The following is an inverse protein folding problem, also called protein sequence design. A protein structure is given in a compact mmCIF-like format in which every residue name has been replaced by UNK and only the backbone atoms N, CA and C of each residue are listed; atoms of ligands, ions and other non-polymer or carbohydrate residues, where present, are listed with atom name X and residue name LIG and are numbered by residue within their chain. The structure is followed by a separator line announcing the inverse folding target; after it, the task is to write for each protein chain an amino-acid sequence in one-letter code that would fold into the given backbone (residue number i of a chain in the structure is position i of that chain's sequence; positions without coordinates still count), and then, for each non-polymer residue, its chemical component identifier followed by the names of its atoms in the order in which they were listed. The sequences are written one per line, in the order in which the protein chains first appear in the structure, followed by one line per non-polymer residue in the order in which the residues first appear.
data_IF_695332227233
#
_entry.id   IF_695332227233
#
_cell.length_a   1.000
_cell.length_b   1.000
_cell.length_c   1.000
_cell.angle_alpha   90.00
_cell.angle_beta   90.00
_cell.angle_gamma   90.00
#
_symmetry.space_group_name_H-M   'P 1'
#
loop_
_entity.id
_entity.type
_entity.pdbx_description
1 polymer ?
#
# COMPACT_ATOMS: atom_id res chain seq x y z
N UNK A 1 9.69 -0.57 8.90
CA UNK A 1 7.85 -0.86 9.66
C UNK A 1 7.70 -0.30 10.82
N UNK A 2 9.25 0.53 10.90
CA UNK A 2 9.30 1.28 12.27
C UNK A 2 8.42 2.07 12.70
N UNK A 3 7.70 3.17 11.55
CA UNK A 3 7.12 4.40 11.38
C UNK A 3 5.81 3.72 11.18
N UNK A 4 5.67 2.40 11.39
CA UNK A 4 4.09 1.87 10.47
C UNK A 4 3.45 2.85 9.01
N UNK A 5 4.29 3.72 8.43
CA UNK A 5 3.92 4.30 7.32
C UNK A 5 4.03 3.21 6.13
N UNK A 6 3.13 4.08 4.90
CA UNK A 6 2.91 2.41 4.12
C UNK A 6 4.16 2.39 2.91
N UNK A 7 4.53 1.16 2.68
CA UNK A 7 6.00 1.18 2.04
C UNK A 7 5.48 1.36 0.64
N UNK A 8 6.58 1.61 0.22
CA UNK A 8 6.19 2.01 -1.34
C UNK A 8 6.20 0.59 -2.41
N UNK A 9 7.13 -0.25 -1.87
CA UNK A 9 6.29 -1.81 -2.36
C UNK A 9 5.74 -2.79 -1.42
N UNK A 10 4.68 -2.28 -0.77
CA UNK A 10 4.10 -3.15 -0.08
C UNK A 10 3.39 -4.45 0.06
N UNK A 11 3.44 -5.29 0.87
CA UNK A 11 2.85 -6.52 0.30
C UNK A 11 1.53 -6.50 0.03
N UNK A 12 0.69 -5.90 0.30
CA UNK A 12 -0.60 -5.41 -0.71
C UNK A 12 -0.46 -4.00 -0.12
N UNK A 13 -1.27 -3.00 -1.32
CA UNK A 13 -1.86 -1.42 -1.07
C UNK A 13 -3.58 -1.55 -0.99
N UNK A 14 -3.86 -0.86 0.52
CA UNK A 14 -5.10 -0.49 0.89
C UNK A 14 -5.56 1.00 0.72
N UNK A 15 -6.54 1.22 0.97
CA UNK A 15 -7.29 2.47 1.15
C UNK A 15 -6.13 3.41 2.94
N UNK A 16 -6.30 4.16 2.12
CA UNK A 16 -5.57 5.03 3.70
C UNK A 16 -7.11 5.21 4.98
N UNK A 17 -8.20 4.72 4.21
CA UNK A 17 -9.23 5.38 4.87
C UNK A 17 -10.53 4.34 4.93
N UNK A 18 -10.55 3.18 6.33
CA UNK A 18 -11.02 2.19 6.04
C UNK A 18 -12.11 2.04 7.54
N UNK A 19 -12.40 0.76 7.46
CA UNK A 19 -13.15 0.57 8.88
C UNK A 19 -13.07 0.29 10.18
N UNK A 20 -11.47 0.93 9.72
CA UNK A 20 -10.76 0.37 11.26
C UNK A 20 -9.49 1.64 11.09
N UNK A 21 -9.29 1.54 12.75
CA UNK A 21 -8.46 2.78 12.98
C UNK A 21 -6.92 2.72 12.00
N UNK A 22 -6.42 3.38 11.69
CA UNK A 22 -5.10 3.38 10.80
C UNK A 22 -5.17 2.02 9.56
N UNK A 23 -6.23 2.02 8.71
CA UNK A 23 -6.24 1.32 8.10
C UNK A 23 -5.23 0.98 6.59
N UNK A 24 -4.63 2.15 6.53
CA UNK A 24 -3.25 1.41 5.47
C UNK A 24 -2.03 0.98 6.30
N UNK A 25 -2.37 0.90 7.64
CA UNK A 25 -1.02 -0.26 8.27
C UNK A 25 -0.73 -1.39 8.05
N UNK A 26 -1.88 -1.68 6.99
CA UNK A 26 -1.57 -2.97 6.46
C UNK A 26 -0.76 -3.11 5.13
N UNK A 27 -0.69 -1.55 4.47
CA UNK A 27 0.63 -1.74 3.80
C UNK A 27 1.87 -1.13 4.35
N UNK A 28 2.14 -1.44 5.34
CA UNK A 28 3.05 -0.93 6.35
C UNK A 28 4.97 -1.64 6.14
N UNK A 29 4.56 -2.87 5.08
CA UNK A 29 5.63 -3.66 5.34
C UNK A 29 5.45 -4.47 3.72
N UNK A 30 6.59 -4.77 3.26
CA UNK A 30 7.08 -5.68 2.40
C UNK A 30 7.29 -6.87 2.11
N UNK A 31 7.51 -7.76 1.32
CA UNK A 31 8.16 -9.07 1.59
C UNK A 31 9.04 -9.39 0.44
N UNK A 32 9.88 -9.82 0.75
CA UNK A 32 10.79 -10.15 -0.30
C UNK A 32 11.35 -11.74 -0.34
N UNK A 33 11.98 -12.56 -1.19
CA UNK A 33 12.11 -14.14 -0.94
C UNK A 33 13.72 -13.79 -1.37
N UNK A 34 14.61 -14.32 -0.81
CA UNK A 34 15.86 -14.37 -1.36
C UNK A 34 16.15 -15.80 -1.23
N UNK A 35 17.11 -16.28 -2.06
CA UNK A 35 17.88 -17.53 -2.54
C UNK A 35 19.30 -17.80 -3.01
N UNK A 36 20.17 -18.76 -2.82
CA UNK A 36 21.04 -19.30 -3.16
C UNK A 36 21.30 -19.66 -4.76
N UNK A 37 21.92 -19.40 -5.43
CA UNK A 37 21.62 -20.10 -6.44
C UNK A 37 22.93 -20.53 -6.94
N UNK A 38 22.77 -22.30 -6.66
CA UNK A 38 23.85 -22.80 -6.47
C UNK A 38 24.95 -22.71 -7.84
N UNK A 39 24.39 -23.09 -9.37
CA UNK A 39 24.50 -22.70 -10.41
C UNK A 39 25.65 -21.31 -10.48
N UNK A 40 25.12 -20.19 -9.86
CA UNK A 40 25.49 -18.70 -10.18
C UNK A 40 26.20 -18.21 -9.00
N UNK A 41 26.58 -19.52 -8.23
CA UNK A 41 27.31 -19.20 -6.71
C UNK A 41 26.98 -17.45 -6.49
N UNK A 42 25.49 -17.20 -6.26
CA UNK A 42 25.04 -15.86 -6.33
C UNK A 42 23.87 -15.62 -5.23
N UNK A 43 23.46 -14.47 -4.66
CA UNK A 43 22.38 -14.76 -4.03
C UNK A 43 21.29 -14.19 -5.13
N UNK A 44 20.04 -14.32 -5.05
CA UNK A 44 19.14 -13.85 -5.67
C UNK A 44 18.17 -13.14 -5.18
N UNK A 45 17.22 -12.17 -5.32
CA UNK A 45 16.17 -11.81 -4.66
C UNK A 45 14.93 -11.02 -5.86
N UNK A 46 13.79 -11.51 -5.00
CA UNK A 46 12.31 -10.99 -5.54
C UNK A 46 11.31 -10.39 -4.90
N UNK A 47 10.81 -9.05 -5.15
CA UNK A 47 9.73 -9.12 -4.33
C UNK A 47 8.55 -9.61 -4.35
N UNK A 48 8.02 -9.92 -3.07
CA UNK A 48 6.60 -10.03 -3.05
C UNK A 48 5.61 -9.83 -2.61
N UNK A 49 4.60 -9.82 -3.60
CA UNK A 49 3.40 -8.62 -3.50
C UNK A 49 2.15 -9.90 -3.34
N UNK A 50 0.84 -9.43 -2.97
CA UNK A 50 -0.14 -9.92 -2.93
C UNK A 50 -1.29 -9.70 -4.68
N UNK A 51 -0.87 -10.88 -5.23
CA UNK A 51 -1.61 -11.02 -6.28
C UNK A 51 -3.28 -11.26 -6.60
N UNK A 52 -3.65 -11.44 -5.65
CA UNK A 52 -5.30 -11.67 -5.54
C UNK A 52 -5.76 -10.60 -4.58
N UNK A 53 -6.20 -9.32 -5.26
CA UNK A 53 -7.18 -8.29 -4.41
C UNK A 53 -8.34 -8.82 -4.29
N UNK A 54 -8.82 -9.72 -5.16
CA UNK A 54 -10.38 -10.44 -4.79
C UNK A 54 -11.31 -9.08 -5.66
N UNK A 55 -10.57 -8.28 -5.94
CA UNK A 55 -11.42 -7.41 -7.17
C UNK A 55 -12.50 -7.99 -8.24
N UNK A 56 -12.27 -9.32 -9.08
CA UNK A 56 -12.83 -9.67 -9.72
C UNK A 56 -14.70 -10.06 -9.10
N UNK A 57 -14.11 -9.98 -7.60
CA UNK A 57 -16.04 -10.61 -7.23
C UNK A 57 -16.20 -9.34 -6.40
N UNK A 58 -15.73 -8.52 -6.15
CA UNK A 58 -15.64 -7.18 -4.90
C UNK A 58 -17.26 -6.74 -5.62
N UNK A 59 -17.62 -6.61 -6.60
CA UNK A 59 -19.39 -5.96 -6.81
C UNK A 59 -20.09 -6.90 -6.59
N UNK A 60 -20.22 -8.64 -6.53
CA UNK A 60 -21.00 -9.26 -6.00
C UNK A 60 -20.54 -9.07 -4.21
N UNK A 61 -19.99 -8.58 -3.86
CA UNK A 61 -19.57 -8.55 -2.54
C UNK A 61 -20.30 -7.44 -1.43
N UNK A 62 -19.72 -6.77 -2.64
CA UNK A 62 -20.95 -5.05 -2.09
C UNK A 62 -22.49 -5.13 -2.49
N UNK A 63 -22.54 -5.54 -3.50
CA UNK A 63 -23.79 -6.11 -3.79
C UNK A 63 -25.22 -6.58 -2.46
N UNK A 64 -24.33 -8.09 -1.73
CA UNK A 64 -24.65 -8.38 -0.86
C UNK A 64 -24.46 -8.36 0.37
N UNK A 65 -23.45 -7.12 0.58
CA UNK A 65 -23.13 -6.80 1.78
C UNK A 65 -22.54 -7.41 2.98
N UNK A 66 -21.17 -7.70 2.22
CA UNK A 66 -20.49 -8.57 3.09
C UNK A 66 -19.17 -7.67 3.08
N UNK A 67 -19.09 -7.29 3.91
CA UNK A 67 -17.69 -6.13 4.19
C UNK A 67 -16.50 -7.17 4.33
N UNK A 68 -16.54 -8.31 5.32
CA UNK A 68 -15.37 -9.19 5.98
C UNK A 68 -15.34 -9.95 4.33
N UNK A 69 -15.48 -9.83 3.22
CA UNK A 69 -15.20 -10.69 2.03
C UNK A 69 -14.65 -9.35 1.23
N UNK A 70 -14.56 -8.11 1.52
CA UNK A 70 -14.51 -7.08 0.78
C UNK A 70 -13.40 -6.49 1.63
N UNK A 71 -12.41 -6.75 3.02
CA UNK A 71 -11.89 -6.51 3.29
C UNK A 71 -10.70 -7.45 3.30
N UNK A 72 -10.97 -8.93 3.42
CA UNK A 72 -10.19 -9.79 3.54
C UNK A 72 -8.50 -9.65 2.88
N UNK A 73 -8.28 -9.12 1.83
CA UNK A 73 -6.84 -8.42 1.95
C UNK A 73 -6.28 -7.83 3.10
N UNK A 74 -6.98 -6.90 3.45
CA UNK A 74 -6.39 -5.80 4.42
C UNK A 74 -6.55 -6.99 5.87
N UNK A 75 -7.51 -7.67 6.33
CA UNK A 75 -7.66 -8.95 7.18
C UNK A 75 -6.30 -10.10 7.33
N UNK A 76 -5.83 -10.46 6.04
CA UNK A 76 -4.89 -11.26 5.89
C UNK A 76 -3.68 -10.55 6.07
N UNK A 77 -3.31 -8.85 5.98
CA UNK A 77 -2.11 -8.38 6.15
C UNK A 77 -2.14 -8.18 7.47
N UNK A 78 -2.83 -8.12 8.27
CA UNK A 78 -3.02 -7.54 9.72
C UNK A 78 -2.76 -8.81 10.31
N UNK A 79 -3.13 -9.99 10.15
CA UNK A 79 -3.01 -11.56 10.55
C UNK A 79 -0.91 -12.13 10.04
N UNK A 80 -0.65 -11.04 9.47
CA UNK A 80 0.69 -11.43 9.10
C UNK A 80 1.71 -10.26 9.86
N UNK A 81 1.39 -8.92 10.14
CA UNK A 81 1.68 -8.48 10.87
C UNK A 81 1.93 -8.75 12.27
N UNK A 82 0.40 -9.35 12.74
CA UNK A 82 0.79 -9.84 14.26
C UNK A 82 1.58 -10.84 14.39
N UNK A 83 1.83 -11.73 13.24
CA UNK A 83 2.85 -12.96 13.20
C UNK A 83 3.98 -12.69 13.35
N UNK A 84 4.58 -11.67 12.43
CA UNK A 84 5.46 -10.73 12.35
C UNK A 84 6.39 -10.11 13.28
N UNK A 85 5.42 -9.03 14.02
CA UNK A 85 5.67 -8.52 14.87
C UNK A 85 5.50 -9.13 16.85
N UNK A 86 4.92 -10.38 16.62
CA UNK A 86 5.12 -11.21 17.96
C UNK A 86 3.17 -10.21 18.80
N UNK A 87 2.34 -9.75 18.11
CA UNK A 87 1.67 -9.04 18.82
C UNK A 87 0.87 -10.01 19.41
N UNK A 88 0.24 -9.60 20.68
CA UNK A 88 -0.81 -10.49 21.63
C UNK A 88 -1.80 -9.09 21.74
N UNK A 89 -3.18 -9.54 21.20
CA UNK A 89 -4.18 -8.67 21.30
C UNK A 89 -5.04 -8.50 22.52
N UNK A 90 -5.42 -7.70 23.02
CA UNK A 90 -5.73 -7.10 24.62
C UNK A 90 -7.64 -7.20 24.11
N UNK A 91 -8.19 -7.77 25.02
CA UNK A 91 -9.73 -7.44 24.93
C UNK A 91 -10.32 -6.17 24.60
N UNK A 92 -11.16 -5.75 24.05
CA UNK A 92 -12.27 -6.62 23.22
C UNK A 92 -11.37 -6.79 22.00
N UNK A 93 -10.95 -7.80 21.28
CA UNK A 93 -10.44 -8.27 19.96
C UNK A 93 -11.81 -8.29 18.93
N UNK A 94 -12.78 -8.43 19.28
CA UNK A 94 -13.46 -8.45 18.00
C UNK A 94 -13.20 -9.77 17.33
N UNK A 95 -12.98 -9.62 15.62
CA UNK A 95 -12.80 -10.99 14.78
C UNK A 95 -11.38 -11.25 15.01
N UNK A 96 -10.66 -10.46 15.73
CA UNK A 96 -9.13 -11.06 15.72
C UNK A 96 -9.14 -11.83 17.27
N UNK A 97 -7.56 -12.89 16.52
CA UNK A 97 -7.10 -14.13 17.09
C UNK A 97 -6.42 -13.25 18.23
N UNK A 98 -6.08 -13.61 19.34
CA UNK A 98 -5.47 -13.48 20.23
C UNK A 98 -4.26 -12.81 19.66
N UNK A 99 -3.48 -14.41 19.32
CA UNK A 99 -2.32 -14.50 18.72
C UNK A 99 -2.16 -15.21 17.26
N UNK A 100 -1.26 -14.31 16.73
CA UNK A 100 -0.45 -15.20 15.36
C UNK A 100 0.60 -15.73 15.50
N UNK A 101 0.76 -17.03 14.86
CA UNK A 101 2.36 -17.47 14.89
C UNK A 101 2.84 -18.48 13.60
N UNK A 102 3.83 -17.92 13.19
CA UNK A 102 4.72 -18.83 11.89
C UNK A 102 5.20 -20.16 12.55
N UNK A 103 4.81 -20.33 13.26
CA UNK A 103 5.73 -21.65 13.87
C UNK A 103 6.75 -21.68 13.92
N UNK A 104 7.84 -20.71 13.49
CA UNK A 104 9.16 -19.60 13.45
C UNK A 104 9.73 -19.31 14.61
N UNK A 105 10.79 -19.30 14.77
CA UNK A 105 11.51 -18.11 15.20
C UNK A 105 11.87 -16.91 14.20
N UNK A 106 10.96 -16.15 15.10
CA UNK A 106 11.41 -14.56 14.38
C UNK A 106 12.23 -13.63 14.77
N UNK A 107 13.33 -13.48 13.72
CA UNK A 107 13.78 -12.17 14.15
C UNK A 107 13.87 -10.96 13.79
N UNK A 108 14.12 -9.77 14.59
CA UNK A 108 14.53 -8.29 13.98
C UNK A 108 15.97 -8.25 14.24
N UNK A 109 16.02 -7.52 12.59
CA UNK A 109 17.12 -6.64 12.60
C UNK A 109 16.77 -5.31 13.04
N UNK A 110 18.37 -5.41 14.46
CA UNK A 110 18.34 -3.91 15.48
C UNK A 110 19.69 -3.75 14.89
N UNK A 111 19.70 -1.91 14.70
CA UNK A 111 20.56 -0.94 13.56
C UNK A 111 20.86 -0.12 14.65
N UNK A 112 21.89 -0.36 15.49
CA UNK A 112 22.83 1.03 16.01
C UNK A 112 23.24 1.94 14.76
N UNK A 113 22.35 2.67 14.16
CA UNK A 113 23.25 3.76 13.74
C UNK A 113 24.86 4.82 13.87
N UNK A 114 25.05 4.58 15.22
CA UNK A 114 25.43 5.31 15.74
C UNK A 114 27.31 4.74 15.41
N UNK A 115 27.21 3.64 15.72
CA UNK A 115 27.79 2.28 15.31
C UNK A 115 28.25 1.36 14.51
N UNK A 116 27.18 2.00 13.70
CA UNK A 116 26.65 0.95 12.42
C UNK A 116 27.00 -0.63 12.51
N UNK A 117 26.74 -0.99 13.73
CA UNK A 117 26.07 -2.33 14.25
C UNK A 117 25.33 -2.31 13.97
N UNK A 118 24.81 -3.85 13.34
CA UNK A 118 23.54 -4.63 12.40
C UNK A 118 23.51 -6.12 13.47
N UNK A 119 22.82 -6.47 13.89
CA UNK A 119 22.51 -7.74 14.14
C UNK A 119 20.81 -8.00 14.65
N UNK A 120 20.89 -9.48 14.37
CA UNK A 120 19.54 -10.22 14.14
C UNK A 120 19.55 -10.34 15.87
N UNK A 121 18.00 -10.11 16.07
CA UNK A 121 17.68 -10.63 17.90
C UNK A 121 16.68 -10.90 17.51
N UNK A 122 15.96 -12.08 18.25
CA UNK A 122 14.86 -12.56 18.03
C UNK A 122 13.80 -11.52 18.60
N UNK A 123 12.44 -11.26 17.99
CA UNK A 123 11.69 -10.17 17.97
C UNK A 123 10.64 -10.70 19.69
N UNK A 124 10.41 -9.86 19.83
CA UNK A 124 10.25 -9.70 21.28
C UNK A 124 8.78 -9.52 21.66
N UNK A 125 7.79 -10.15 21.83
CA UNK A 125 6.43 -10.57 22.43
C UNK A 125 6.33 -8.75 22.36
N UNK A 126 4.69 -8.35 21.74
CA UNK A 126 4.33 -7.31 22.14
C UNK A 126 3.16 -6.86 22.86
N UNK A 127 2.65 -7.04 23.70
CA UNK A 127 0.81 -6.70 24.13
C UNK A 127 0.17 -5.28 23.42
N UNK A 128 -0.62 -5.48 22.99
CA UNK A 128 -1.14 -4.18 22.34
C UNK A 128 -2.75 -4.27 22.48
N UNK A 129 -3.89 -3.49 22.08
CA UNK A 129 -5.37 -3.43 21.56
C UNK A 129 -5.07 -3.99 20.38
N UNK A 130 -6.47 -4.89 20.05
CA UNK A 130 -7.12 -5.01 18.63
C UNK A 130 -7.03 -3.84 17.64
N UNK A 131 -7.01 -3.41 16.60
CA UNK A 131 -7.31 -3.03 15.64
C UNK A 131 -8.89 -2.40 15.80
N UNK A 132 -8.98 -1.12 16.48
CA UNK A 132 -10.54 -0.51 16.64
C UNK A 132 -11.18 0.06 15.43
N UNK A 133 -12.60 -0.44 15.44
CA UNK A 133 -13.02 -0.02 14.50
C UNK A 133 -13.25 1.48 14.65
N UNK A 134 -13.36 2.14 13.03
CA UNK A 134 -13.29 3.78 12.75
C UNK A 134 -14.46 4.10 13.33
N UNK A 135 -14.22 5.31 13.99
CA UNK A 135 -15.84 6.01 14.02
C UNK A 135 -15.87 7.06 12.59
N UNK A 136 -17.84 7.05 12.32
CA UNK A 136 -18.12 7.20 11.09
C UNK A 136 -17.05 9.09 10.54
N UNK A 137 -17.18 9.72 11.52
CA UNK A 137 -16.66 11.33 11.74
C UNK A 137 -15.26 11.28 11.75
N UNK A 138 -14.57 10.48 12.63
CA UNK A 138 -13.33 10.94 12.57
C UNK A 138 -12.98 10.21 11.26
N UNK A 139 -13.13 9.25 10.07
CA UNK A 139 -13.09 8.94 8.85
C UNK A 139 -13.42 9.90 8.10
N UNK A 140 -14.48 10.70 8.27
CA UNK A 140 -15.18 12.08 7.09
C UNK A 140 -14.36 12.97 7.53
N UNK A 141 -13.76 13.56 8.63
CA UNK A 141 -12.48 14.48 9.17
C UNK A 141 -11.22 13.85 8.32
N UNK A 142 -11.06 12.74 8.38
CA UNK A 142 -9.83 12.43 8.03
C UNK A 142 -9.87 12.35 6.16
N UNK A 143 -10.94 11.40 5.80
CA UNK A 143 -10.97 12.20 4.15
C UNK A 143 -11.11 13.24 3.52
N UNK A 144 -11.38 13.85 4.49
CA UNK A 144 -11.69 15.78 4.06
C UNK A 144 -10.10 16.11 4.45
N UNK A 145 -9.03 15.99 5.18
CA UNK A 145 -7.90 15.97 5.32
C UNK A 145 -7.03 15.76 4.16
N UNK A 146 -7.49 14.49 4.14
CA UNK A 146 -6.33 13.64 2.99
C UNK A 146 -6.91 13.91 1.29
N UNK A 147 -8.13 14.31 1.08
CA UNK A 147 -8.59 14.42 -0.40
C UNK A 147 -9.38 15.54 -0.76
N UNK A 148 -9.59 16.14 0.37
CA UNK A 148 -10.66 17.32 0.03
C UNK A 148 -9.92 18.49 -0.67
N UNK A 149 -10.06 19.04 -1.67
CA UNK A 149 -9.54 19.80 -2.92
C UNK A 149 -10.20 20.19 -3.28
N UNK A 150 -9.47 21.31 -3.95
CA UNK A 150 -10.49 22.17 -5.21
C UNK A 150 -10.78 20.98 -6.55
N UNK A 151 -9.99 19.83 -6.38
CA UNK A 151 -10.49 18.89 -7.98
C UNK A 151 -11.32 17.66 -7.30
N UNK A 152 -11.48 17.65 -5.70
CA UNK A 152 -11.63 15.97 -5.11
C UNK A 152 -12.82 17.11 -4.37
N UNK A 153 -13.90 16.61 -4.50
CA UNK A 153 -15.37 17.17 -3.33
C UNK A 153 -15.58 15.74 -2.70
N UNK A 154 -15.77 15.91 -1.32
CA UNK A 154 -15.75 14.92 -0.41
C UNK A 154 -17.95 15.82 0.08
N UNK A 155 -18.31 14.34 0.09
CA UNK A 155 -19.56 14.53 0.02
C UNK A 155 -20.30 14.73 1.82
N UNK A 156 -21.01 15.78 1.55
CA UNK A 156 -21.37 16.58 3.03
C UNK A 156 -22.96 16.51 3.35
N UNK A 157 -23.73 16.02 2.01
CA UNK A 157 -24.71 16.08 2.08
C UNK A 157 -25.67 14.97 0.70
N UNK A 158 -25.73 15.26 -0.33
CA UNK A 158 -26.35 14.70 -1.08
C UNK A 158 -25.73 14.10 -2.21
N UNK A 159 -25.74 12.96 -3.20
CA UNK A 159 -25.40 12.77 -4.45
C UNK A 159 -25.16 13.95 -5.34
N UNK A 160 -23.97 14.47 -5.67
CA UNK A 160 -24.32 15.33 -7.01
C UNK A 160 -24.87 15.84 -7.76
N UNK A 161 -25.15 16.59 -8.68
CA UNK A 161 -26.30 16.53 -9.76
C UNK A 161 -25.10 16.39 -10.72
N UNK A 162 -25.39 16.17 -11.86
CA UNK A 162 -24.60 15.32 -12.82
C UNK A 162 -24.04 16.80 -13.54
N UNK A 163 -24.98 17.62 -13.68
CA UNK A 163 -24.60 19.37 -13.96
C UNK A 163 -23.19 20.01 -13.33
N UNK A 164 -23.33 19.56 -11.70
CA UNK A 164 -22.24 20.39 -10.79
C UNK A 164 -20.83 20.81 -11.66
N UNK A 165 -20.90 22.15 -11.30
CA UNK A 165 -19.35 22.79 -12.55
C UNK A 165 -18.34 21.69 -12.18
N UNK A 166 -17.90 21.30 -10.80
CA UNK A 166 -16.90 20.48 -10.73
C UNK A 166 -16.42 19.39 -10.89
N UNK A 167 -17.99 18.78 -11.89
CA UNK A 167 -17.69 17.45 -12.50
C UNK A 167 -17.46 17.95 -14.27
N UNK A 168 -17.73 19.14 -14.70
CA UNK A 168 -18.17 19.25 -15.65
C UNK A 168 -16.61 20.27 -16.36
N UNK A 169 -15.30 19.60 -16.19
CA UNK A 169 -14.49 20.53 -15.96
C UNK A 169 -13.62 20.60 -17.36
N UNK A 170 -13.46 19.57 -18.27
CA UNK A 170 -13.56 19.67 -19.79
C UNK A 170 -15.41 18.94 -20.76
N UNK A 171 -15.29 18.77 -22.29
CA UNK A 171 -16.39 18.15 -22.30
C UNK A 171 -16.27 16.57 -22.53
N UNK A 172 -15.32 16.12 -22.38
CA UNK A 172 -15.04 14.84 -21.93
C UNK A 172 -15.95 14.44 -21.04
N UNK A 173 -15.64 15.39 -19.74
CA UNK A 173 -16.52 15.37 -18.87
C UNK A 173 -17.78 15.70 -18.33
N UNK A 174 -18.42 16.35 -18.99
CA UNK A 174 -19.71 16.73 -19.83
C UNK A 174 -20.20 15.32 -20.27
N UNK A 175 -19.58 14.15 -21.37
CA UNK A 175 -20.18 13.13 -21.57
C UNK A 175 -19.88 12.26 -20.72
N UNK A 176 -19.16 11.87 -19.80
CA UNK A 176 -18.77 11.20 -18.92
C UNK A 176 -20.09 11.42 -17.98
N UNK A 177 -20.18 12.52 -17.30
CA UNK A 177 -21.32 12.53 -16.05
C UNK A 177 -22.62 12.32 -17.02
N UNK A 178 -23.23 12.63 -17.87
CA UNK A 178 -24.02 12.22 -18.22
C UNK A 178 -24.75 10.65 -18.31
N UNK A 179 -24.01 9.54 -18.70
CA UNK A 179 -23.93 8.78 -18.42
C UNK A 179 -24.16 8.02 -17.08
N UNK A 180 -23.08 8.24 -16.49
CA UNK A 180 -22.73 7.88 -14.70
C UNK A 180 -22.22 8.53 -13.89
N UNK A 181 -22.78 8.87 -12.99
CA UNK A 181 -22.14 9.85 -12.13
C UNK A 181 -21.40 9.12 -10.75
N UNK A 182 -20.51 8.64 -10.57
CA UNK A 182 -19.83 7.30 -9.86
C UNK A 182 -18.84 8.03 -8.57
N UNK A 183 -18.97 7.98 -7.46
CA UNK A 183 -17.92 8.63 -6.59
C UNK A 183 -16.81 7.74 -6.95
N UNK A 184 -15.57 8.24 -6.45
CA UNK A 184 -14.08 8.13 -6.81
C UNK A 184 -13.89 6.64 -6.24
N UNK A 185 -14.56 6.31 -4.98
CA UNK A 185 -14.38 4.50 -4.51
C UNK A 185 -14.48 3.38 -5.48
N UNK A 186 -15.79 4.28 -6.10
CA UNK A 186 -16.25 2.97 -7.09
C UNK A 186 -16.01 2.74 -8.30
N UNK A 187 -15.33 3.89 -8.78
CA UNK A 187 -15.13 4.07 -9.88
C UNK A 187 -13.39 3.38 -9.80
N UNK A 188 -12.52 3.54 -9.10
CA UNK A 188 -10.95 3.13 -9.11
C UNK A 188 -11.11 1.48 -8.59
N UNK A 189 -12.22 1.15 -7.41
CA UNK A 189 -12.29 -0.65 -7.16
C UNK A 189 -12.45 -1.39 -8.42
N UNK A 190 -13.59 -1.17 -9.02
CA UNK A 190 -13.73 -1.98 -10.17
C UNK A 190 -14.94 -1.88 -11.28
N UNK A 191 -14.77 -2.05 -12.30
CA UNK A 191 -15.51 -1.22 -13.41
C UNK A 191 -16.57 -1.11 -13.31
N UNK A 192 -17.40 -2.54 -12.83
CA UNK A 192 -18.41 -3.21 -12.48
C UNK A 192 -18.89 -2.57 -11.48
N UNK A 193 -18.52 -1.96 -10.85
CA UNK A 193 -18.99 -1.34 -9.40
C UNK A 193 -20.48 -0.06 -9.41
N UNK A 194 -21.12 -0.44 -8.91
CA UNK A 194 -22.46 0.68 -9.40
C UNK A 194 -22.15 0.98 -8.09
N UNK A 195 -22.35 2.49 -8.18
CA UNK A 195 -22.40 3.62 -7.31
C UNK A 195 -23.79 4.19 -6.30
N UNK A 196 -24.61 2.67 -5.73
CA UNK A 196 -25.70 3.16 -5.25
C UNK A 196 -25.72 3.19 -4.09
N UNK A 197 -26.67 3.96 -3.74
CA UNK A 197 -27.03 4.45 -2.36
C UNK A 197 -26.88 3.69 -1.30
N UNK A 198 -26.11 3.63 0.15
CA UNK A 198 -26.67 2.49 0.92
C UNK A 198 -27.92 3.00 2.23
N UNK A 199 -29.38 2.60 1.88
CA UNK A 199 -30.68 2.70 2.50
C UNK A 199 -30.58 2.76 3.78
N UNK A 200 -29.15 1.85 4.35
CA UNK A 200 -29.48 1.79 6.13
C UNK A 200 -28.58 3.13 6.58
N UNK A 201 -27.93 3.78 5.87
CA UNK A 201 -27.84 5.80 6.74
C UNK A 201 -28.64 6.40 5.90
N UNK A 202 -29.31 6.65 7.13
CA UNK A 202 -30.07 8.08 7.08
C UNK A 202 -29.54 9.36 7.04
N UNK A 203 -28.69 9.52 7.73
CA UNK A 203 -27.96 10.92 7.88
C UNK A 203 -26.80 11.67 6.52
N UNK A 204 -26.18 10.86 6.02
CA UNK A 204 -25.59 10.84 5.23
C UNK A 204 -25.83 10.13 3.89
N UNK A 205 -25.98 11.03 2.64
CA UNK A 205 -25.92 9.98 1.54
C UNK A 205 -24.02 9.61 1.32
N UNK A 206 -24.58 8.05 1.70
CA UNK A 206 -22.70 7.35 0.89
C UNK A 206 -23.44 5.97 -0.03
N UNK A 207 -22.70 5.77 -0.76
CA UNK A 207 -23.17 4.26 -1.41
C UNK A 207 -22.31 3.23 -0.89
N UNK A 208 -23.23 2.15 -1.44
CA UNK A 208 -22.70 0.97 -0.26
C UNK A 208 -21.14 0.85 -0.34
N UNK A 209 -20.55 0.86 -1.41
CA UNK A 209 -19.07 0.56 -1.39
C UNK A 209 -18.53 1.52 -0.84
N UNK A 210 -18.32 2.82 -0.29
CA UNK A 210 -17.83 3.72 0.38
C UNK A 210 -18.62 3.21 2.22
N UNK A 211 -19.44 2.92 2.21
CA UNK A 211 -20.64 2.34 3.35
C UNK A 211 -19.57 1.68 4.05
N UNK A 212 -19.37 0.36 3.20
CA UNK A 212 -18.62 -0.70 3.77
C UNK A 212 -16.94 -0.27 3.90
N UNK A 213 -16.65 0.63 3.79
CA UNK A 213 -15.36 1.38 4.19
C UNK A 213 -15.19 2.31 5.11
N UNK A 214 -16.04 2.52 5.82
CA UNK A 214 -16.81 3.57 6.81
C UNK A 214 -16.79 4.96 6.64
N UNK A 215 -16.27 5.72 5.52
CA UNK A 215 -16.19 6.98 4.75
C UNK A 215 -16.94 7.45 3.73
N UNK A 216 -16.89 8.79 3.89
CA UNK A 216 -18.02 9.67 3.02
C UNK A 216 -17.67 9.07 1.74
N UNK A 217 -18.35 9.40 0.16
CA UNK A 217 -18.03 9.60 -0.87
C UNK A 217 -17.39 10.73 -1.45
N UNK A 218 -16.19 10.46 -2.25
CA UNK A 218 -15.34 11.55 -2.94
C UNK A 218 -16.16 11.47 -4.34
N UNK A 219 -15.71 12.75 -5.16
CA UNK A 219 -16.09 13.21 -6.29
C UNK A 219 -15.23 13.88 -6.97
N UNK A 220 -14.79 13.66 -8.04
CA UNK A 220 -13.88 13.99 -8.81
C UNK A 220 -14.13 14.22 -10.33
N UNK A 221 -14.19 15.42 -10.97
CA UNK A 221 -14.10 15.05 -12.69
C UNK A 221 -13.35 14.00 -13.56
N UNK A 222 -13.72 13.10 -14.49
CA UNK A 222 -12.90 12.25 -15.06
C UNK A 222 -11.97 12.76 -15.54
N UNK A 223 -11.65 13.85 -16.04
CA UNK A 223 -10.27 14.38 -16.12
C UNK A 223 -9.51 14.41 -15.29
N UNK A 224 -9.73 14.85 -14.06
CA UNK A 224 -9.08 15.20 -12.72
C UNK A 224 -8.66 13.81 -12.39
N UNK A 225 -9.81 12.63 -12.70
CA UNK A 225 -9.53 11.50 -11.72
C UNK A 225 -8.11 10.79 -12.16
N UNK A 226 -8.59 10.59 -13.99
CA UNK A 226 -7.43 10.14 -14.26
C UNK A 226 -6.02 10.27 -14.05
N UNK A 227 -6.05 11.97 -14.15
CA UNK A 227 -4.75 13.02 -13.32
C UNK A 227 -4.17 12.33 -12.23
N UNK A 228 -4.94 12.30 -11.06
CA UNK A 228 -5.13 12.06 -9.56
C UNK A 228 -4.64 10.28 -9.65
N UNK A 229 -5.76 9.59 -10.51
CA UNK A 229 -4.90 8.37 -10.36
C UNK A 229 -3.69 8.03 -10.83
N UNK A 230 -2.91 8.59 -11.66
CA UNK A 230 -2.00 8.24 -12.52
C UNK A 230 -1.84 7.13 -13.68
N UNK A 231 -0.99 7.26 -14.39
CA UNK A 231 -0.53 6.20 -15.34
C UNK A 231 0.46 5.08 -16.12
N UNK A 232 0.73 4.84 -14.59
CA UNK A 232 1.81 4.02 -14.99
C UNK A 232 1.68 2.97 -16.03
N UNK A 233 2.49 2.19 -16.76
CA UNK A 233 2.38 1.03 -17.55
C UNK A 233 2.55 -0.35 -16.38
N UNK A 234 1.71 -1.44 -17.28
CA UNK A 234 1.56 -1.45 -18.69
C UNK A 234 -0.39 -0.94 -18.25
N UNK A 235 -0.76 -0.27 -19.40
CA UNK A 235 -2.28 0.38 -19.08
C UNK A 235 -3.29 -0.54 -20.32
N UNK A 236 -4.22 -1.56 -19.44
CA UNK A 236 -4.59 -2.38 -20.09
C UNK A 236 -6.00 -1.68 -20.85
N UNK A 237 -6.07 -2.21 -22.13
CA UNK A 237 -6.86 -1.78 -23.07
C UNK A 237 -8.41 -1.26 -22.70
N UNK A 238 -8.86 -1.96 -21.65
CA UNK A 238 -10.61 -2.01 -21.65
C UNK A 238 -10.28 -1.44 -19.95
N UNK A 239 -9.62 -0.80 -19.77
CA UNK A 239 -9.86 0.22 -18.21
C UNK A 239 -9.09 1.53 -18.71
N UNK A 240 -10.36 2.35 -18.35
CA UNK A 240 -9.70 4.23 -18.40
C UNK A 240 -8.76 4.34 -17.08
N UNK A 241 -8.28 3.39 -16.02
CA UNK A 241 -7.39 3.65 -14.96
C UNK A 241 -6.35 2.68 -15.24
N UNK A 242 -5.03 3.31 -14.96
CA UNK A 242 -4.00 2.04 -14.55
C UNK A 242 -4.61 1.02 -13.44
N UNK A 243 -3.86 -0.33 -13.45
CA UNK A 243 -3.98 -1.22 -12.99
C UNK A 243 -2.86 -0.84 -11.84
N UNK A 244 -2.02 -0.20 -12.20
CA UNK A 244 -0.61 0.63 -11.46
C UNK A 244 -0.43 1.94 -11.25
N UNK A 245 -1.45 2.38 -9.99
CA UNK A 245 -1.65 3.77 -10.17
C UNK A 245 -0.64 4.74 -9.03
N UNK A 246 0.12 5.55 -9.69
CA UNK A 246 0.97 6.39 -9.62
C UNK A 246 0.80 7.82 -8.60
N UNK A 247 -0.48 8.29 -9.25
CA UNK A 247 -1.09 9.07 -8.41
C UNK A 247 -1.42 9.01 -7.02
N UNK A 248 -1.86 10.45 -6.37
CA UNK A 248 -2.48 10.49 -5.02
C UNK A 248 -3.55 10.03 -4.50
N UNK A 249 -4.36 9.59 -6.07
CA UNK A 249 -5.79 8.87 -5.52
C UNK A 249 -5.72 7.12 -5.58
N UNK A 250 -4.21 6.34 -5.32
CA UNK A 250 -4.01 5.52 -5.24
C UNK A 250 -4.34 4.91 -3.88
N UNK A 251 -3.67 5.99 -2.69
CA UNK A 251 -4.56 5.76 -1.72
C UNK A 251 -6.33 5.98 -1.07
N UNK A 252 -6.81 5.94 -2.32
CA UNK A 252 -8.49 5.75 -2.13
C UNK A 252 -9.00 4.09 -2.72
N UNK A 253 -8.17 3.30 -2.82
CA UNK A 253 -8.47 1.71 -3.50
C UNK A 253 -7.28 0.61 -3.31
N UNK A 254 -7.85 -0.32 -2.98
CA UNK A 254 -7.26 -1.41 -3.48
C UNK A 254 -6.36 -1.55 -4.66
N UNK A 255 -5.13 -1.68 -4.69
CA UNK A 255 -4.25 -1.63 -6.28
C UNK A 255 -2.77 -2.40 -6.17
N UNK A 256 -2.92 -2.80 -7.05
CA UNK A 256 -1.30 -3.39 -7.47
C UNK A 256 -0.31 -2.24 -7.58
N UNK A 257 0.78 -2.87 -7.23
CA UNK A 257 2.03 -2.00 -6.29
C UNK A 257 2.55 -2.01 -7.43
N UNK A 258 3.01 -3.28 -8.37
CA UNK A 258 4.06 -3.91 -9.27
C UNK A 258 3.50 -4.82 -10.41
N UNK A 259 3.63 -4.54 -11.57
CA UNK A 259 3.28 -5.60 -12.77
C UNK A 259 4.29 -6.51 -12.69
N UNK A 260 3.72 -7.60 -13.75
CA UNK A 260 4.65 -8.69 -13.75
C UNK A 260 5.33 -8.97 -13.65
N UNK A 261 6.07 -8.19 -14.93
CA UNK A 261 7.70 -7.88 -15.37
C UNK A 261 8.59 -7.66 -14.08
N UNK A 262 7.95 -6.67 -12.97
CA UNK A 262 8.60 -6.12 -11.85
C UNK A 262 8.41 -7.25 -10.69
N UNK A 263 7.95 -8.47 -10.56
CA UNK A 263 7.71 -9.06 -10.10
C UNK A 263 7.97 -10.35 -10.22
N UNK A 264 8.44 -10.63 -11.88
CA UNK A 264 9.32 -11.50 -12.49
C UNK A 264 10.94 -10.89 -12.38
N UNK A 265 11.22 -9.94 -12.09
CA UNK A 265 12.26 -9.25 -12.38
C UNK A 265 13.32 -9.72 -10.99
N UNK A 266 13.93 -10.90 -11.47
CA UNK A 266 15.22 -11.17 -10.53
C UNK A 266 16.05 -10.35 -10.08
N UNK A 267 16.87 -9.73 -9.04
CA UNK A 267 17.71 -9.00 -8.82
C UNK A 267 18.34 -9.53 -7.78
N UNK A 268 19.97 -9.58 -8.38
CA UNK A 268 20.85 -10.37 -8.06
C UNK A 268 21.50 -9.20 -6.35
N UNK A 269 21.51 -9.52 -4.92
CA UNK A 269 22.07 -9.44 -3.92
C UNK A 269 23.25 -10.16 -4.11
N UNK A 270 24.33 -9.29 -3.30
CA UNK A 270 25.56 -9.13 -3.11
C UNK A 270 25.86 -10.39 -2.11
N UNK A 271 25.11 -10.45 -1.04
CA UNK A 271 24.70 -11.10 -0.11
C UNK A 271 23.96 -11.26 0.65
N UNK A 272 23.07 -12.36 1.26
CA UNK A 272 21.55 -11.75 1.57
C UNK A 272 21.77 -10.78 2.60
N UNK A 273 20.77 -10.41 2.93
CA UNK A 273 20.37 -8.71 3.81
C UNK A 273 20.69 -9.42 5.22
N UNK A 274 20.75 -10.22 5.70
CA UNK A 274 21.00 -11.48 6.61
C UNK A 274 22.28 -11.26 7.17
N UNK A 275 23.25 -10.64 6.09
CA UNK A 275 24.64 -11.11 5.82
C UNK A 275 25.42 -9.53 5.80
N UNK A 276 24.80 -9.03 4.25
CA UNK A 276 25.26 -8.18 3.86
C UNK A 276 25.66 -6.83 4.55
N UNK A 277 24.97 -6.74 6.00
CA UNK A 277 24.69 -5.64 7.08
C UNK A 277 25.86 -5.90 8.15
N UNK A 278 26.95 -7.51 7.96
CA UNK A 278 27.94 -7.29 9.05
C UNK A 278 29.21 -7.15 8.19
N UNK A 279 29.25 -6.66 6.87
CA UNK A 279 30.42 -6.06 6.82
C UNK A 279 30.84 -5.09 7.63
N UNK A 280 32.41 -4.81 8.04
CA UNK A 280 32.73 -4.05 8.38
C UNK A 280 33.10 -3.10 7.26
N UNK A 281 32.73 -1.84 7.26
CA UNK A 281 33.20 -0.57 6.47
C UNK A 281 34.70 -1.18 5.74
N UNK A 282 35.16 -1.93 4.91
CA UNK A 282 36.38 -2.16 4.21
C UNK A 282 37.21 -1.19 4.29
N UNK A 283 38.31 -0.83 5.09
CA UNK A 283 39.20 0.23 5.72
C UNK A 283 40.25 0.36 4.49
N UNK A 284 39.43 0.97 3.09
CA UNK A 284 40.11 0.87 1.76
C UNK A 284 41.46 2.12 2.69
N UNK A 285 42.32 2.06 3.18
CA UNK A 285 43.65 1.92 3.38
C UNK A 285 44.34 2.01 2.37
N UNK A 286 44.15 3.21 1.30
CA UNK A 286 44.85 3.13 0.29
C UNK A 286 46.67 3.08 0.40
N UNK A 287 47.19 2.32 0.52
CA UNK A 287 48.80 2.26 0.61
C UNK A 287 49.01 2.70 -0.42
N UNK A 288 49.25 4.19 -0.21
CA UNK A 288 49.58 5.27 -2.06
C UNK A 288 51.20 4.36 -1.48
N UNK A 289 51.68 3.61 -2.33
CA UNK A 289 53.36 3.33 -2.40
C UNK A 289 53.87 4.23 -3.23
N UNK A 290 54.36 5.12 -2.14
CA UNK A 290 55.47 6.35 -2.96
C UNK A 290 56.28 5.62 -3.47
N UNK A 291 56.53 5.96 -5.34
CA UNK A 291 57.26 5.66 -6.35
C UNK A 291 58.38 6.84 -5.78
N UNK A 292 59.69 6.45 -5.19
CA UNK A 292 60.67 7.43 -5.03
C UNK A 292 61.36 7.83 -5.99
N UNK A 293 61.48 8.49 -6.80
CA UNK A 293 61.82 8.98 -7.59
C UNK A 293 63.43 9.17 -7.74
N UNK A 294 64.63 8.37 -7.52
CA UNK A 294 65.95 9.22 -7.86
C UNK A 294 66.31 7.77 -8.20
N UNK A 295 67.13 8.23 -9.77
CA UNK A 295 68.21 8.68 -9.87
C UNK A 295 67.92 8.68 -11.53
N UNK A 296 69.03 9.95 -11.79
CA UNK A 296 69.40 10.58 -12.86
C UNK A 296 70.36 11.04 -12.47
N UNK A 297 72.01 10.55 -13.34
CA UNK A 297 73.24 11.04 -13.50
C UNK A 297 74.08 9.73 -13.93
N UNK A 298 74.43 9.22 -15.11
CA UNK A 298 75.57 9.66 -15.84
C UNK A 298 75.95 9.08 -17.18
N UNK A 299 76.22 8.75 -18.06
CA UNK A 299 76.82 9.88 -18.73
C UNK A 299 77.29 9.53 -20.49
N UNK A 300 77.67 10.45 -21.11
CA UNK A 300 78.18 11.00 -22.25
C UNK A 300 77.18 12.22 -22.99
#
# INVERSE_FOLDING_TARGET
MDDHKPHPRAWVRVPSVGPYVNFDEASCFAVRWEWFGQSSQRWHSVPVCRIALGQARINSHIEKGKPEQVHRPWHTAMNILQALERRIYTEPRGEFPEQMSFNCIIRRLETDHLNQRYRWVPQTTKTMPAPRPAIWDDNFRLMYRLFGTSLTHVITSGRPDFRADFLLRTQKDVLAAKHEVKCDTCRYIGLNVKCVREESQTNDWVCKCCAMFCRPCTFTSLSASLELWGSDPPLFVSRAYSVYPSGPHRFLSYHYIMNLAQQLTVSYAPKPLSESLFQPADDDEGEEEMDDVVEGSNDE
#
